data_IF_149989087041
#
_entry.id   IF_149989087041
#
_cell.length_a   1.000
_cell.length_b   1.000
_cell.length_c   1.000
_cell.angle_alpha   90.00
_cell.angle_beta   90.00
_cell.angle_gamma   90.00
#
_symmetry.space_group_name_H-M   'P 1'
#
loop_
_entity.id
_entity.type
_entity.pdbx_description
1 polymer ?
#
# COMPACT_ATOMS: atom_id res chain seq x y z
N UNK A 1 7.23 -24.20 4.95
CA UNK A 1 6.95 -23.55 4.89
C UNK A 1 6.62 -22.87 4.85
N UNK A 2 6.47 -22.57 4.78
CA UNK A 2 6.16 -22.14 4.17
C UNK A 2 5.68 -21.11 4.46
N UNK A 3 6.01 -20.90 4.56
CA UNK A 3 5.55 -19.83 4.66
C UNK A 3 5.44 -19.44 3.91
N UNK A 4 5.88 -19.10 3.80
CA UNK A 4 5.40 -18.07 3.15
C UNK A 4 3.73 -18.04 2.75
N UNK A 5 3.26 -18.23 3.68
CA UNK A 5 1.70 -18.16 3.74
C UNK A 5 1.29 -17.88 2.59
N UNK A 6 1.09 -16.61 2.75
CA UNK A 6 0.30 -15.68 1.50
C UNK A 6 0.39 -16.40 -0.29
N UNK A 7 1.93 -17.54 -0.17
CA UNK A 7 1.91 -17.81 -1.50
C UNK A 7 1.13 -18.78 -1.86
N UNK A 8 0.19 -18.97 -0.97
CA UNK A 8 0.16 -20.80 -1.00
C UNK A 8 -1.25 -20.47 -2.02
N UNK A 9 -1.59 -21.59 -2.82
CA UNK A 9 -2.08 -21.48 -4.14
C UNK A 9 -1.84 -20.69 -5.34
N UNK A 10 -0.98 -19.93 -5.16
CA UNK A 10 -0.57 -19.53 -6.49
C UNK A 10 0.87 -19.62 -7.11
N UNK A 11 0.74 -20.10 -8.19
CA UNK A 11 1.80 -20.57 -8.78
C UNK A 11 1.92 -19.60 -9.91
N UNK A 12 2.77 -18.56 -9.28
CA UNK A 12 2.95 -17.49 -10.72
C UNK A 12 4.40 -17.64 -10.85
N UNK A 13 4.73 -18.03 -12.29
CA UNK A 13 5.76 -17.71 -12.88
C UNK A 13 6.66 -15.97 -12.76
N UNK A 14 7.52 -15.63 -12.22
CA UNK A 14 7.73 -14.18 -12.02
C UNK A 14 8.25 -13.51 -13.57
N UNK A 15 8.10 -14.24 -14.61
CA UNK A 15 8.58 -14.52 -15.71
C UNK A 15 7.54 -13.70 -16.61
N UNK A 16 6.08 -14.28 -15.80
CA UNK A 16 5.02 -13.43 -16.42
C UNK A 16 4.40 -12.34 -15.57
N UNK A 17 5.25 -11.85 -14.77
CA UNK A 17 5.09 -10.13 -13.92
C UNK A 17 5.72 -9.58 -14.95
N UNK A 18 5.90 -8.16 -14.37
CA UNK A 18 5.91 -7.06 -14.98
C UNK A 18 6.64 -6.35 -13.83
N UNK A 19 7.63 -5.72 -13.72
CA UNK A 19 8.61 -4.75 -13.13
C UNK A 19 7.75 -3.75 -13.07
N UNK A 20 7.80 -3.03 -11.60
CA UNK A 20 6.77 -1.97 -11.46
C UNK A 20 8.02 -0.56 -11.16
N UNK A 21 8.17 0.40 -12.40
CA UNK A 21 9.08 1.29 -11.79
C UNK A 21 8.63 2.57 -11.21
N UNK A 22 9.95 3.33 -10.56
CA UNK A 22 9.28 4.56 -9.68
C UNK A 22 9.10 5.66 -10.66
N UNK A 23 9.29 6.69 -10.28
CA UNK A 23 8.71 8.13 -10.47
C UNK A 23 10.24 8.22 -11.69
N UNK A 24 11.41 7.91 -10.95
CA UNK A 24 12.68 8.10 -11.28
C UNK A 24 13.33 6.88 -12.55
N UNK A 25 12.46 5.94 -12.92
CA UNK A 25 12.89 4.58 -13.60
C UNK A 25 13.42 3.05 -12.43
N UNK A 26 13.26 4.00 -10.95
CA UNK A 26 13.62 3.36 -9.61
C UNK A 26 12.87 1.79 -9.44
N UNK A 27 13.64 1.42 -8.84
CA UNK A 27 12.87 -0.33 -8.79
C UNK A 27 13.44 -0.80 -7.68
N UNK A 28 13.14 -0.02 -6.77
CA UNK A 28 13.15 -0.69 -4.88
C UNK A 28 12.28 0.06 -4.50
N UNK A 29 11.40 -0.31 -3.31
CA UNK A 29 9.96 0.07 -2.91
C UNK A 29 10.37 -0.46 -1.33
N UNK A 30 9.20 0.45 -0.68
CA UNK A 30 9.33 0.39 0.79
C UNK A 30 8.08 -0.08 1.44
N UNK A 31 7.67 -0.52 2.40
CA UNK A 31 6.05 -0.51 3.18
C UNK A 31 6.29 0.25 4.22
N UNK A 32 5.56 0.97 4.37
CA UNK A 32 4.62 2.30 4.91
C UNK A 32 3.37 2.03 5.20
N UNK A 33 2.71 2.92 6.31
CA UNK A 33 1.20 3.04 6.42
C UNK A 33 0.78 3.81 6.46
N UNK A 34 -0.70 4.54 6.26
CA UNK A 34 -1.53 5.40 6.21
C UNK A 34 -1.88 5.13 7.62
N UNK A 35 -2.35 6.08 7.95
CA UNK A 35 -3.14 5.83 9.02
C UNK A 35 -4.36 6.72 9.07
N UNK A 36 -5.25 6.21 9.26
CA UNK A 36 -6.78 6.69 9.44
C UNK A 36 -7.23 6.65 10.79
N UNK A 37 -8.26 7.67 11.53
CA UNK A 37 -8.66 7.50 12.55
C UNK A 37 -10.10 7.01 12.16
N UNK A 38 -10.85 6.34 13.04
CA UNK A 38 -12.00 5.97 13.21
C UNK A 38 -12.43 6.23 14.21
N UNK A 39 -14.04 6.78 13.93
CA UNK A 39 -15.02 7.22 15.53
C UNK A 39 -14.73 6.56 16.21
N UNK A 40 -14.72 6.62 17.54
CA UNK A 40 -15.29 5.91 18.73
C UNK A 40 -16.79 5.54 18.42
N UNK A 41 -17.84 6.43 17.69
CA UNK A 41 -19.20 5.71 17.87
C UNK A 41 -19.28 5.31 16.43
N UNK A 42 -17.83 4.31 15.81
CA UNK A 42 -18.43 3.83 14.71
C UNK A 42 -17.90 2.13 15.10
N UNK A 43 -16.63 2.39 16.35
CA UNK A 43 -16.20 1.23 16.44
C UNK A 43 -16.71 0.70 17.82
N UNK A 44 -17.42 1.35 18.62
CA UNK A 44 -18.18 1.17 19.71
C UNK A 44 -17.57 1.09 20.91
N UNK A 45 -16.23 2.00 20.85
CA UNK A 45 -15.61 2.09 22.14
C UNK A 45 -15.31 3.17 23.01
N UNK A 46 -14.00 3.53 24.25
CA UNK A 46 -14.22 5.02 24.24
C UNK A 46 -13.59 5.62 23.62
N UNK A 47 -13.15 5.74 22.71
CA UNK A 47 -11.50 6.29 22.18
C UNK A 47 -11.94 6.10 21.06
N UNK A 48 -11.43 6.72 19.93
CA UNK A 48 -11.16 6.59 18.57
C UNK A 48 -9.79 6.13 18.40
N UNK A 49 -10.23 5.38 17.12
CA UNK A 49 -9.41 3.67 16.87
C UNK A 49 -8.47 4.40 15.56
N UNK A 50 -7.08 3.75 15.53
CA UNK A 50 -5.79 4.19 14.59
C UNK A 50 -6.38 2.68 13.74
N UNK A 51 -6.29 3.03 12.92
CA UNK A 51 -6.40 1.64 11.10
C UNK A 51 -5.12 2.37 10.55
N UNK A 52 -4.37 1.36 10.87
CA UNK A 52 -3.36 1.11 9.68
C UNK A 52 -3.10 0.63 8.71
N UNK A 53 -3.43 0.92 7.29
CA UNK A 53 -2.88 0.70 6.20
C UNK A 53 -2.00 0.65 5.16
N UNK A 54 -1.47 -0.37 5.07
CA UNK A 54 -0.21 -0.60 4.40
C UNK A 54 -0.53 -0.08 3.23
N UNK A 55 0.58 0.29 2.32
CA UNK A 55 0.96 1.07 0.82
C UNK A 55 2.61 1.01 0.91
N UNK A 56 3.03 0.63 -0.16
CA UNK A 56 4.27 1.04 -0.93
C UNK A 56 4.31 1.80 -1.51
N UNK A 57 5.37 2.67 -1.23
CA UNK A 57 6.37 3.76 -1.41
C UNK A 57 7.75 3.75 -2.60
N UNK A 58 7.70 4.38 -3.45
CA UNK A 58 9.28 4.95 -4.13
C UNK A 58 9.85 5.48 -3.20
N UNK A 59 11.22 4.68 -2.88
CA UNK A 59 12.71 4.70 -1.72
C UNK A 59 12.71 6.44 -2.37
N UNK A 60 12.65 6.43 -3.36
CA UNK A 60 13.67 7.38 -3.78
C UNK A 60 12.65 8.60 -3.74
N UNK A 61 11.26 8.85 -3.96
CA UNK A 61 10.44 9.98 -4.34
C UNK A 61 9.74 10.29 -2.92
N UNK A 62 9.93 9.26 -2.43
CA UNK A 62 8.65 8.93 -1.05
C UNK A 62 7.16 8.51 -1.56
N UNK A 63 7.34 8.70 -2.96
CA UNK A 63 5.58 9.02 -3.27
C UNK A 63 4.80 7.28 -3.06
N UNK A 64 3.81 7.53 -2.77
CA UNK A 64 2.55 5.91 -2.84
C UNK A 64 2.66 5.25 -3.88
N UNK A 65 2.68 4.35 -4.08
CA UNK A 65 2.14 3.24 -5.35
C UNK A 65 0.60 3.67 -5.08
N UNK A 66 0.04 4.25 -6.32
CA UNK A 66 -1.06 4.23 -6.09
C UNK A 66 -1.98 2.79 -6.01
N UNK A 67 -1.46 2.12 -6.92
CA UNK A 67 -2.83 0.84 -6.94
C UNK A 67 -2.24 -0.11 -5.28
N UNK A 68 -1.21 0.61 -4.77
CA UNK A 68 -1.66 -0.18 -3.10
C UNK A 68 -2.46 0.98 -1.91
N UNK A 69 -2.79 1.76 -2.49
CA UNK A 69 -3.93 2.47 -1.62
C UNK A 69 -5.43 1.40 -2.15
N UNK A 70 -6.72 1.47 -1.02
CA UNK A 70 -7.72 1.33 -1.67
C UNK A 70 -8.03 2.36 -2.24
N UNK A 71 -8.91 2.47 -3.71
CA UNK A 71 -9.27 3.01 -4.63
C UNK A 71 -10.17 4.00 -3.33
N UNK A 72 -10.87 3.85 -2.43
CA UNK A 72 -11.51 4.85 -1.80
C UNK A 72 -11.03 5.81 -1.50
N UNK A 73 -9.55 5.87 -1.40
CA UNK A 73 -8.46 6.88 -0.52
C UNK A 73 -7.95 7.22 -1.42
N UNK A 74 -7.83 7.34 -3.00
CA UNK A 74 -6.89 7.41 -4.00
C UNK A 74 -7.32 8.84 -4.14
N UNK A 75 -8.09 9.54 -4.12
CA UNK A 75 -8.03 10.95 -3.84
C UNK A 75 -7.89 11.96 -3.26
N UNK A 76 -7.97 11.08 -2.11
CA UNK A 76 -7.70 12.00 -0.59
C UNK A 76 -6.06 11.88 -1.05
N UNK A 77 -5.05 11.15 -1.43
CA UNK A 77 -3.60 10.93 -1.56
C UNK A 77 -2.86 11.61 -2.56
N UNK A 78 -4.04 11.99 -3.53
CA UNK A 78 -3.35 12.04 -5.12
C UNK A 78 -1.75 12.68 -5.10
N UNK A 79 -1.95 13.80 -4.08
CA UNK A 79 -0.40 14.52 -4.13
C UNK A 79 0.62 13.84 -3.48
N UNK A 80 0.87 12.59 -2.93
CA UNK A 80 1.87 12.02 -3.02
C UNK A 80 1.67 10.87 -3.49
N UNK A 81 0.86 10.35 -4.28
CA UNK A 81 0.92 8.76 -5.37
C UNK A 81 1.78 9.31 -6.47
N UNK A 82 2.39 8.10 -7.09
CA UNK A 82 2.59 7.96 -8.56
C UNK A 82 1.74 8.46 -9.09
N UNK A 83 2.01 9.08 -9.95
CA UNK A 83 0.98 9.25 -11.30
C UNK A 83 1.30 8.21 -12.49
N UNK A 84 0.75 7.92 -12.37
CA UNK A 84 1.23 6.56 -13.62
C UNK A 84 0.07 6.32 -14.63
#
# INVERSE_FOLDING_TARGET
MNQNGQQQGLNIDFKSTTAIEGFDGGHLFGQAYVLRKVSKFVVGGKEDALLPIPVFYDLETKKIIKDSLPSELREEYKDICIEG
#
